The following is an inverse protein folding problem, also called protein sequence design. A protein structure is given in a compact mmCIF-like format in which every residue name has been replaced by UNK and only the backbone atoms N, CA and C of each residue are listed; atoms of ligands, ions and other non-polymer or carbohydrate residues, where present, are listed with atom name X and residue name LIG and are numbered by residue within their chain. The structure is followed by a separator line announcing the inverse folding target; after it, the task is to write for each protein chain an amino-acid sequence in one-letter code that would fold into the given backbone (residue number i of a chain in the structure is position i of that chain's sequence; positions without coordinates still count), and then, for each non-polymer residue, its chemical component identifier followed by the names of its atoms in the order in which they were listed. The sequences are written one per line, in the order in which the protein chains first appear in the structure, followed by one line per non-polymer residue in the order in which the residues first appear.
data_IF_729401588154
#
_entry.id   IF_729401588154
#
_cell.length_a   1.000
_cell.length_b   1.000
_cell.length_c   1.000
_cell.angle_alpha   90.00
_cell.angle_beta   90.00
_cell.angle_gamma   90.00
#
_symmetry.space_group_name_H-M   'P 1'
#
loop_
_entity.id
_entity.type
_entity.pdbx_description
1 polymer ?
#
# COMPACT_ATOMS: atom_id res chain seq x y z
N UNK A 1 12.45 -14.88 9.28
CA UNK A 1 13.61 -14.72 9.59
C UNK A 1 14.37 -14.97 11.08
N UNK A 2 13.65 -13.97 11.94
CA UNK A 2 14.65 -14.03 13.52
C UNK A 2 13.69 -15.05 13.92
N UNK A 3 12.83 -15.82 14.13
CA UNK A 3 12.03 -16.44 14.76
C UNK A 3 12.62 -18.26 14.28
N UNK A 4 13.13 -18.20 13.25
CA UNK A 4 13.88 -19.40 12.76
C UNK A 4 15.44 -19.40 12.99
N UNK A 5 15.52 -18.11 13.45
CA UNK A 5 17.29 -17.87 13.79
C UNK A 5 17.83 -18.06 12.61
N UNK A 6 17.33 -17.23 11.36
CA UNK A 6 17.88 -17.23 10.30
C UNK A 6 18.59 -15.61 10.18
N UNK A 7 20.04 -15.15 10.39
CA UNK A 7 20.51 -14.37 10.09
C UNK A 7 20.73 -13.71 8.39
N UNK A 8 20.95 -12.70 8.53
CA UNK A 8 20.88 -12.07 6.85
C UNK A 8 22.31 -12.33 6.54
N UNK A 9 22.66 -12.32 5.84
CA UNK A 9 24.31 -12.01 5.18
C UNK A 9 24.71 -11.22 5.28
N UNK A 10 26.25 -10.68 5.55
CA UNK A 10 26.60 -9.28 5.40
C UNK A 10 28.43 -10.01 4.89
N UNK A 11 28.21 -9.27 3.42
CA UNK A 11 29.06 -8.97 3.07
C UNK A 11 30.70 -8.77 3.82
N UNK A 12 31.55 -9.15 4.11
CA UNK A 12 32.92 -8.11 4.77
C UNK A 12 33.70 -7.59 3.59
N UNK A 13 33.70 -7.55 2.54
CA UNK A 13 33.78 -5.99 1.72
C UNK A 13 32.49 -5.40 1.58
N UNK A 14 32.65 -3.60 1.32
CA UNK A 14 31.46 -3.27 1.13
C UNK A 14 31.86 -3.04 -0.33
N UNK A 15 31.33 -2.95 -1.15
CA UNK A 15 31.78 -2.60 -2.83
C UNK A 15 30.93 -2.24 -3.19
N UNK A 16 31.01 -1.02 -3.70
CA UNK A 16 30.27 0.46 -3.79
C UNK A 16 29.32 0.04 -5.22
N UNK A 17 28.20 -0.27 -5.52
CA UNK A 17 27.75 -0.81 -6.96
C UNK A 17 27.44 0.01 -7.53
N UNK A 18 26.75 1.63 -7.12
CA UNK A 18 26.42 2.60 -7.51
C UNK A 18 27.52 3.86 -7.67
N UNK A 19 27.39 4.45 -8.42
CA UNK A 19 28.81 6.17 -8.30
C UNK A 19 27.57 6.82 -8.50
N UNK A 20 27.05 7.92 -7.59
CA UNK A 20 26.15 9.07 -7.54
C UNK A 20 26.71 9.84 -8.47
N UNK A 21 26.41 10.44 -9.89
CA UNK A 21 26.66 11.53 -11.02
C UNK A 21 26.39 12.59 -10.04
N UNK A 22 27.79 13.46 -9.92
CA UNK A 22 27.65 14.75 -9.44
C UNK A 22 26.91 15.83 -9.36
N UNK A 23 26.17 15.55 -10.98
CA UNK A 23 25.01 16.25 -11.05
C UNK A 23 23.70 15.96 -10.77
N UNK A 24 23.44 14.53 -10.28
CA UNK A 24 22.36 14.23 -10.37
C UNK A 24 21.66 14.68 -9.20
N UNK A 25 20.58 15.12 -8.63
CA UNK A 25 19.75 15.82 -7.71
C UNK A 25 19.21 14.55 -6.58
N UNK A 26 19.90 14.75 -5.56
CA UNK A 26 19.17 13.66 -4.88
C UNK A 26 17.43 13.45 -4.36
N UNK A 27 17.02 12.21 -5.32
CA UNK A 27 16.03 11.84 -5.32
C UNK A 27 15.43 11.91 -3.41
N UNK A 28 14.29 12.83 -3.33
CA UNK A 28 13.65 12.49 -1.84
C UNK A 28 12.94 10.96 -1.78
N UNK A 29 13.45 10.35 -0.40
CA UNK A 29 12.52 9.26 -0.43
C UNK A 29 11.23 9.34 0.29
N UNK A 30 10.36 8.94 -0.67
CA UNK A 30 8.74 9.06 -0.52
C UNK A 30 8.58 8.21 0.41
N UNK A 31 8.69 7.31 0.95
CA UNK A 31 8.55 6.33 1.88
C UNK A 31 9.08 6.86 3.41
N UNK A 32 10.51 7.48 3.46
CA UNK A 32 11.50 7.84 4.30
C UNK A 32 12.10 6.17 5.24
N UNK A 33 11.67 5.19 4.67
CA UNK A 33 12.28 4.04 4.71
C UNK A 33 10.90 3.25 5.79
N UNK A 34 9.94 3.53 5.91
CA UNK A 34 9.11 3.44 6.60
C UNK A 34 7.79 1.81 5.57
N UNK A 35 8.03 1.04 6.05
CA UNK A 35 7.82 0.11 5.07
C UNK A 35 6.34 -0.61 5.34
N UNK A 36 5.79 -0.07 6.95
CA UNK A 36 4.73 -0.36 7.49
C UNK A 36 3.58 -0.18 6.31
N UNK A 37 2.73 -1.30 6.41
CA UNK A 37 1.45 -1.28 6.21
C UNK A 37 0.22 -1.53 6.67
N UNK A 38 -0.75 -1.22 7.04
CA UNK A 38 -2.19 -1.56 7.69
C UNK A 38 -2.93 -2.94 7.24
N UNK A 39 -2.63 -3.56 6.11
CA UNK A 39 -3.87 -4.23 5.39
C UNK A 39 -2.60 -4.79 4.15
N UNK A 40 -3.06 -5.95 4.03
CA UNK A 40 -2.85 -6.10 2.47
C UNK A 40 -3.00 -6.09 1.41
N UNK A 41 -2.02 -6.04 0.00
CA UNK A 41 -2.70 -5.20 -0.98
C UNK A 41 -3.20 -4.02 -1.05
N UNK A 42 -2.86 -3.08 0.02
CA UNK A 42 -3.67 -1.71 0.15
C UNK A 42 -2.78 -0.29 -0.32
N UNK A 43 -1.65 -0.46 0.61
CA UNK A 43 -1.09 0.68 1.08
C UNK A 43 0.83 0.46 0.30
N UNK A 44 1.34 -0.55 0.74
CA UNK A 44 2.72 -0.67 -0.14
C UNK A 44 3.27 -1.51 -0.53
N UNK A 45 3.69 -1.66 -1.91
CA UNK A 45 4.32 -2.57 -2.34
C UNK A 45 6.08 -1.90 -2.84
N UNK A 46 6.75 -2.56 -2.92
CA UNK A 46 8.47 -2.56 -2.81
C UNK A 46 8.18 -3.43 -3.76
N UNK A 47 9.44 -2.83 -5.00
CA UNK A 47 9.87 -3.27 -5.98
C UNK A 47 11.18 -3.37 -5.88
N UNK A 48 11.74 -4.96 -6.40
CA UNK A 48 13.03 -5.18 -6.79
C UNK A 48 13.58 -5.73 -8.02
N UNK A 49 14.26 -5.39 -8.85
CA UNK A 49 15.30 -5.65 -10.24
C UNK A 49 16.41 -6.18 -10.27
N UNK A 50 16.15 -7.44 -10.71
CA UNK A 50 17.77 -8.49 -10.79
C UNK A 50 18.63 -8.51 -11.66
N UNK A 51 19.25 -8.50 -11.89
CA UNK A 51 20.14 -9.00 -13.06
C UNK A 51 20.90 -10.22 -12.41
N UNK A 52 20.36 -11.29 -13.77
CA UNK A 52 20.23 -12.50 -14.10
C UNK A 52 21.46 -13.25 -14.79
N UNK A 53 22.75 -13.12 -14.76
CA UNK A 53 23.72 -13.59 -15.61
C UNK A 53 23.85 -14.89 -15.98
N UNK A 54 23.86 -15.03 -17.55
CA UNK A 54 23.81 -16.02 -18.25
C UNK A 54 24.77 -16.51 -18.77
N UNK A 55 25.10 -18.09 -19.48
CA UNK A 55 26.12 -18.43 -20.08
C UNK A 55 26.02 -17.83 -21.58
N UNK A 56 26.70 -17.07 -22.02
CA UNK A 56 27.00 -16.48 -23.19
C UNK A 56 27.51 -14.83 -22.68
N UNK A 57 27.20 -14.21 -21.40
CA UNK A 57 27.59 -12.54 -21.14
C UNK A 57 26.36 -12.11 -20.94
N UNK A 58 25.04 -12.33 -22.13
CA UNK A 58 23.83 -11.82 -21.60
C UNK A 58 23.06 -11.49 -20.40
N UNK A 59 22.24 -10.91 -20.09
CA UNK A 59 21.73 -11.39 -19.01
C UNK A 59 19.96 -10.42 -19.56
N UNK A 60 19.35 -11.91 -18.05
CA UNK A 60 17.96 -11.78 -17.59
C UNK A 60 17.59 -10.93 -16.99
N UNK A 61 16.38 -10.21 -17.05
CA UNK A 61 16.23 -8.93 -16.11
C UNK A 61 14.44 -9.62 -15.36
N UNK A 62 14.89 -9.84 -13.97
CA UNK A 62 13.36 -10.13 -13.17
C UNK A 62 13.23 -8.59 -12.34
N UNK A 63 12.10 -9.04 -12.83
CA UNK A 63 11.22 -7.67 -11.98
C UNK A 63 10.27 -8.15 -10.77
N UNK A 64 10.09 -7.75 -9.58
CA UNK A 64 9.46 -8.56 -8.39
C UNK A 64 8.78 -7.47 -7.94
N UNK A 65 7.77 -7.25 -7.82
CA UNK A 65 6.55 -6.41 -6.92
C UNK A 65 6.36 -7.75 -5.47
N UNK A 66 6.78 -6.96 -4.25
CA UNK A 66 6.37 -7.61 -3.08
C UNK A 66 5.27 -6.59 -2.07
N UNK A 67 4.42 -7.64 -2.13
CA UNK A 67 3.33 -6.80 -1.25
C UNK A 67 3.74 -6.58 0.17
N UNK A 68 4.25 -5.77 0.90
CA UNK A 68 4.59 -5.90 2.53
C UNK A 68 3.22 -5.52 3.56
N UNK A 69 2.21 -5.97 3.85
CA UNK A 69 1.63 -6.39 4.97
C UNK A 69 2.82 -6.85 6.30
N UNK A 70 2.14 -6.58 7.70
CA UNK A 70 2.70 -6.95 8.56
C UNK A 70 2.04 -8.21 9.05
N UNK A 71 2.42 -9.38 9.36
CA UNK A 71 1.93 -10.60 9.62
C UNK A 71 1.12 -9.99 11.01
N UNK A 72 -0.21 -9.89 11.18
CA UNK A 72 -0.56 -9.30 12.65
C UNK A 72 -1.47 -10.41 13.14
N UNK A 73 -0.89 -11.73 12.65
CA UNK A 73 -1.87 -12.68 13.00
C UNK A 73 -0.48 -13.85 14.53
N UNK A 74 -0.44 -13.08 15.60
CA UNK A 74 0.04 -13.50 17.08
C UNK A 74 -1.03 -12.88 17.82
N UNK A 75 -2.12 -11.68 17.73
CA UNK A 75 -3.28 -12.05 18.90
C UNK A 75 -4.60 -11.78 17.88
N UNK A 76 -5.21 -12.47 17.31
CA UNK A 76 -6.23 -12.49 17.15
C UNK A 76 -6.61 -13.39 18.01
N UNK A 77 -7.28 -12.91 19.41
CA UNK A 77 -7.82 -13.89 20.35
C UNK A 77 -8.62 -14.79 20.47
N UNK A 78 -8.23 -16.00 20.94
CA UNK A 78 -8.26 -17.04 21.84
C UNK A 78 -8.62 -16.17 23.21
N UNK A 79 -9.87 -16.47 23.15
CA UNK A 79 -10.60 -16.21 24.65
C UNK A 79 -11.55 -14.60 24.64
N UNK A 80 -12.51 -14.33 23.80
CA UNK A 80 -13.80 -14.19 24.82
C UNK A 80 -14.84 -14.19 24.22
N UNK A 81 -15.18 -15.40 24.56
CA UNK A 81 -16.49 -16.15 24.70
C UNK A 81 -17.10 -15.57 26.06
N UNK A 82 -16.78 -15.40 26.85
CA UNK A 82 -17.40 -15.04 28.33
C UNK A 82 -17.76 -13.70 28.50
N UNK A 83 -19.01 -13.37 27.93
CA UNK A 83 -20.06 -12.47 28.02
C UNK A 83 -21.30 -12.00 27.68
N UNK A 84 -21.79 -13.08 26.91
CA UNK A 84 -23.06 -12.99 25.90
C UNK A 84 -23.90 -14.30 26.13
N UNK A 85 -24.55 -14.29 27.90
CA UNK A 85 -25.44 -14.96 28.30
C UNK A 85 -25.88 -13.94 29.91
N UNK A 86 -26.48 -13.30 29.69
CA UNK A 86 -27.27 -12.19 30.43
C UNK A 86 -28.34 -12.06 30.32
N UNK A 87 -29.28 -11.99 30.51
CA UNK A 87 -30.63 -11.93 30.98
C UNK A 87 -31.75 -11.32 29.95
N UNK A 88 -32.64 -11.91 29.18
CA UNK A 88 -33.55 -11.60 28.62
C UNK A 88 -35.01 -11.67 30.03
N UNK A 89 -34.48 -10.11 30.57
CA UNK A 89 -35.93 -10.07 31.44
C UNK A 89 -36.78 -9.20 30.49
N UNK A 90 -38.24 -9.70 30.24
CA UNK A 90 -38.76 -9.13 29.19
C UNK A 90 -40.06 -7.89 30.12
N UNK A 91 -39.42 -6.89 29.52
CA UNK A 91 -39.64 -5.42 29.79
C UNK A 91 -40.41 -4.15 28.62
N UNK A 92 -41.65 -4.55 28.62
CA UNK A 92 -42.50 -3.58 27.39
C UNK A 92 -41.94 -2.19 27.64
N UNK A 93 -41.37 -1.58 26.40
CA UNK A 93 -41.44 -0.02 26.45
C UNK A 93 -42.21 0.23 24.74
N UNK A 94 -42.36 1.63 24.66
CA UNK A 94 -43.37 2.03 23.50
C UNK A 94 -42.82 1.84 22.27
N UNK A 95 -43.37 1.61 21.29
CA UNK A 95 -43.25 1.71 19.97
C UNK A 95 -42.87 2.96 19.24
N UNK A 96 -42.13 3.65 19.31
CA UNK A 96 -41.82 5.00 18.33
C UNK A 96 -41.84 4.83 17.15
N UNK A 97 -43.18 5.66 16.55
CA UNK A 97 -43.70 5.69 15.19
C UNK A 97 -42.34 6.28 14.48
N UNK A 98 -41.58 6.06 13.24
CA UNK A 98 -40.89 6.86 12.39
C UNK A 98 -41.47 7.74 12.10
N UNK A 99 -41.26 8.94 11.62
CA UNK A 99 -42.05 10.48 11.27
C UNK A 99 -41.79 10.03 9.82
N UNK A 100 -42.65 10.06 8.82
CA UNK A 100 -42.73 9.99 7.50
C UNK A 100 -42.24 10.84 7.16
N UNK A 101 -40.81 11.01 6.34
CA UNK A 101 -40.03 11.44 5.31
C UNK A 101 -41.09 12.12 4.19
N UNK A 102 -40.85 13.66 4.51
CA UNK A 102 -41.63 14.43 3.39
C UNK A 102 -40.66 14.17 1.75
N UNK A 103 -41.78 13.34 0.80
CA UNK A 103 -41.00 13.46 -0.57
C UNK A 103 -41.00 14.12 -1.47
N UNK A 104 -40.73 15.65 -1.05
CA UNK A 104 -40.65 17.26 -2.00
C UNK A 104 -39.21 17.36 -1.90
N UNK A 105 -38.18 16.30 -1.37
CA UNK A 105 -36.81 17.37 -1.20
C UNK A 105 -35.81 16.77 -2.71
N UNK A 106 -36.09 17.70 -3.42
CA UNK A 106 -35.28 17.31 -5.23
C UNK A 106 -33.41 17.74 -4.80
N UNK A 107 -33.15 16.25 -5.10
CA UNK A 107 -32.00 16.32 -4.68
C UNK A 107 -31.10 17.07 -5.55
N UNK A 108 -29.88 17.92 -5.02
CA UNK A 108 -29.46 19.29 -5.82
C UNK A 108 -28.49 18.63 -6.97
N UNK A 109 -28.30 19.54 -8.19
CA UNK A 109 -27.53 18.72 -9.17
C UNK A 109 -25.53 18.07 -8.37
N UNK A 110 -25.31 17.26 -8.92
CA UNK A 110 -23.97 16.67 -8.94
C UNK A 110 -23.10 18.08 -9.80
N UNK A 111 -21.95 18.47 -9.31
CA UNK A 111 -20.92 19.13 -9.48
C UNK A 111 -20.43 18.75 -10.90
N UNK A 112 -19.93 19.06 -11.79
CA UNK A 112 -19.61 18.75 -13.29
C UNK A 112 -18.20 18.24 -12.64
N UNK A 113 -17.63 17.11 -13.21
CA UNK A 113 -16.17 16.53 -13.17
C UNK A 113 -15.11 17.50 -13.56
N UNK A 114 -14.15 17.48 -12.62
CA UNK A 114 -12.75 18.52 -13.00
C UNK A 114 -12.01 18.33 -14.68
N UNK A 115 -11.75 19.11 -15.18
CA UNK A 115 -11.21 18.79 -16.60
C UNK A 115 -9.81 18.01 -16.66
N UNK A 116 -9.62 17.24 -17.83
CA UNK A 116 -8.60 16.68 -17.72
C UNK A 116 -7.35 17.27 -18.14
N UNK A 117 -6.06 17.00 -17.35
CA UNK A 117 -5.07 17.61 -17.72
C UNK A 117 -4.65 17.19 -19.26
N UNK A 118 -4.84 18.87 -20.24
CA UNK A 118 -4.36 18.22 -21.35
C UNK A 118 -2.29 18.11 -21.82
N UNK A 119 -2.14 16.94 -22.15
CA UNK A 119 -0.49 16.94 -22.33
C UNK A 119 -0.23 17.54 -23.44
N UNK A 120 0.03 18.84 -23.60
CA UNK A 120 1.07 19.08 -24.81
C UNK A 120 1.99 18.64 -24.84
N UNK A 121 1.79 17.89 -26.04
CA UNK A 121 3.04 17.21 -26.77
C UNK A 121 4.38 17.99 -27.43
N UNK A 122 5.06 18.35 -26.95
CA UNK A 122 6.67 19.11 -27.36
C UNK A 122 7.38 18.58 -28.42
N UNK A 123 6.81 18.55 -29.61
CA UNK A 123 7.54 18.32 -30.70
C UNK A 123 8.92 18.63 -30.75
N UNK A 124 9.96 17.47 -30.37
CA UNK A 124 11.26 17.80 -30.65
C UNK A 124 12.04 18.35 -32.01
N UNK A 125 12.44 19.38 -31.97
CA UNK A 125 12.60 19.74 -33.25
C UNK A 125 14.24 19.35 -33.33
N UNK A 126 14.55 18.62 -34.35
CA UNK A 126 16.22 18.36 -34.69
C UNK A 126 16.14 19.51 -35.90
N UNK A 127 17.59 20.00 -35.22
CA UNK A 127 18.06 20.82 -36.30
C UNK A 127 19.93 20.02 -36.33
N UNK A 128 20.21 20.56 -37.48
CA UNK A 128 21.49 19.57 -38.12
C UNK A 128 22.41 19.96 -37.74
#
# INVERSE_FOLDING_TARGET
MRAASIAGYVKKRRVRTTVLEPADQTVPDLIKRDFTALAPNHQRYVGDITYLPLAGGSNLYRATVIDRDRDRDRDRDRGSLAGAISDSHHGTRPRTTPALQDPSASPSPRAPPDPRPTTRSRSRSTRP
#
